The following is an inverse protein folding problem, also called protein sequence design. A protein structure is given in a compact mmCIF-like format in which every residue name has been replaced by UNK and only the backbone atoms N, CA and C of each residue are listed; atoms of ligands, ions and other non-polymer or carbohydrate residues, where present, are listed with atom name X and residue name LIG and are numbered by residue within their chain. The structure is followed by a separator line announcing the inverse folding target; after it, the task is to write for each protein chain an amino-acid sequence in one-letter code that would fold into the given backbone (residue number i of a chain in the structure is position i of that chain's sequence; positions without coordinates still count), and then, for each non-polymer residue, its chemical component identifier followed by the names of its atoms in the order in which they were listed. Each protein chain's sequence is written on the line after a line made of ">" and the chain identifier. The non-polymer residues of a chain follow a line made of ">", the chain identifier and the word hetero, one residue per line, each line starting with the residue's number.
data_IF_389407262545
#
_entry.id   IF_389407262545
#
_cell.length_a   1.000
_cell.length_b   1.000
_cell.length_c   1.000
_cell.angle_alpha   90.00
_cell.angle_beta   90.00
_cell.angle_gamma   90.00
#
_symmetry.space_group_name_H-M   'P 1'
#
loop_
_entity.id
_entity.type
_entity.pdbx_description
1 polymer ?
#
# COMPACT_ATOMS: atom_id res chain seq x y z
N UNK A 1 13.88 10.48 -0.40
CA UNK A 1 13.90 8.91 -0.57
C UNK A 1 13.08 8.85 0.60
N UNK A 2 11.91 8.12 1.37
CA UNK A 2 11.45 7.51 2.33
C UNK A 2 10.90 5.81 1.90
N UNK A 3 11.02 5.21 3.46
CA UNK A 3 10.89 3.71 3.59
C UNK A 3 8.95 3.86 2.54
N UNK A 4 8.98 2.95 2.12
CA UNK A 4 7.61 2.75 1.36
C UNK A 4 7.23 0.98 1.87
N UNK A 5 6.12 0.59 2.10
CA UNK A 5 5.75 -1.23 2.41
C UNK A 5 4.31 -1.11 1.67
N UNK A 6 4.26 -2.05 0.74
CA UNK A 6 3.31 -2.69 -0.16
C UNK A 6 2.57 -3.65 0.34
N UNK A 7 1.05 -3.96 0.74
CA UNK A 7 0.80 -4.83 1.39
C UNK A 7 -0.52 -5.24 0.12
N UNK A 8 -0.16 -6.50 -0.11
CA UNK A 8 -1.50 -7.34 -1.24
C UNK A 8 -1.76 -8.18 -0.75
N UNK A 9 -3.51 -8.13 -1.23
CA UNK A 9 -3.96 -9.81 -1.30
C UNK A 9 -4.79 -9.99 -2.56
N UNK A 10 -4.79 -11.63 -2.55
CA UNK A 10 -5.78 -11.80 -3.85
C UNK A 10 -5.70 -10.98 -4.64
N UNK A 11 -4.24 -11.02 -5.15
CA UNK A 11 -3.75 -10.10 -6.74
C UNK A 11 -3.49 -11.05 -7.49
N UNK A 12 -3.36 -10.15 -9.36
CA UNK A 12 -2.94 -11.23 -9.98
C UNK A 12 -1.44 -11.19 -9.82
N UNK A 13 -0.81 -12.02 -10.46
CA UNK A 13 0.74 -12.52 -10.46
C UNK A 13 1.81 -11.40 -11.16
N UNK A 14 0.51 -10.61 -12.76
CA UNK A 14 1.68 -9.48 -13.32
C UNK A 14 1.87 -8.77 -12.64
N UNK A 15 0.43 -8.13 -11.04
CA UNK A 15 1.18 -7.18 -10.06
C UNK A 15 2.44 -7.73 -9.04
N UNK A 16 2.55 -8.80 -8.77
CA UNK A 16 3.43 -9.56 -7.87
C UNK A 16 4.51 -9.06 -8.39
N UNK A 17 4.61 -9.67 -9.78
CA UNK A 17 6.12 -9.70 -9.95
C UNK A 17 6.21 -8.34 -10.70
N UNK A 18 5.29 -7.26 -11.15
CA UNK A 18 5.51 -5.99 -11.04
C UNK A 18 6.23 -4.86 -9.77
N UNK A 19 5.68 -5.39 -8.40
CA UNK A 19 5.82 -4.39 -7.28
C UNK A 19 7.52 -4.84 -7.22
N UNK A 20 7.48 -6.50 -7.39
CA UNK A 20 9.06 -7.10 -7.27
C UNK A 20 10.47 -6.03 -8.02
N UNK A 21 10.46 -5.77 -9.36
CA UNK A 21 11.26 -4.66 -10.06
C UNK A 21 11.86 -3.33 -8.90
N UNK A 22 10.62 -2.94 -8.03
CA UNK A 22 11.31 -1.85 -7.31
C UNK A 22 11.53 -2.13 -5.98
N UNK A 23 10.55 -3.40 -5.16
CA UNK A 23 10.58 -3.70 -4.13
C UNK A 23 10.90 -5.02 -3.75
N UNK A 24 11.37 -5.50 -2.54
CA UNK A 24 12.08 -6.67 -2.05
C UNK A 24 10.70 -7.30 -1.14
N UNK A 25 10.75 -8.24 -2.14
CA UNK A 25 9.20 -9.14 -1.40
C UNK A 25 9.74 -9.89 -0.12
N UNK A 26 9.72 -9.51 1.81
CA UNK A 26 9.76 -9.76 2.59
C UNK A 26 8.88 -11.22 2.84
N UNK A 27 7.73 -11.43 2.61
CA UNK A 27 6.95 -12.45 2.36
C UNK A 27 5.77 -12.09 1.48
N UNK A 28 5.25 -13.66 1.08
CA UNK A 28 4.12 -13.35 -0.08
C UNK A 28 2.89 -12.21 0.21
N UNK A 29 3.58 -11.49 -0.66
CA UNK A 29 2.75 -10.43 -0.91
C UNK A 29 2.71 -8.95 -0.03
N UNK A 30 3.73 -9.10 0.62
CA UNK A 30 4.48 -8.08 1.66
C UNK A 30 5.98 -7.50 1.04
N UNK A 31 6.00 -5.79 0.46
CA UNK A 31 7.11 -5.41 -0.16
C UNK A 31 7.05 -4.10 0.40
N UNK A 32 8.75 -4.20 0.87
CA UNK A 32 9.42 -3.14 1.00
C UNK A 32 10.29 -2.44 0.39
N UNK A 33 10.43 -1.30 0.52
CA UNK A 33 11.87 -0.28 -0.64
C UNK A 33 11.77 0.81 0.02
N UNK A 34 12.99 1.93 -0.05
CA UNK A 34 13.23 3.51 -0.27
C UNK A 34 13.53 3.89 -1.40
N UNK A 35 11.99 4.58 -1.48
CA UNK A 35 11.76 5.49 -2.77
C UNK A 35 11.61 7.09 -2.74
N UNK A 36 11.49 7.69 -3.96
CA UNK A 36 11.12 9.16 -4.16
C UNK A 36 9.81 9.45 -4.11
N UNK A 37 8.63 10.25 -3.53
CA UNK A 37 7.38 10.28 -3.92
C UNK A 37 7.29 10.56 -5.17
N UNK A 38 7.95 10.48 -6.48
CA UNK A 38 7.38 10.55 -7.67
C UNK A 38 7.43 8.75 -8.03
N UNK A 39 8.31 8.12 -7.36
CA UNK A 39 8.37 6.53 -7.75
C UNK A 39 7.07 6.23 -6.97
N UNK A 40 7.00 6.26 -5.79
CA UNK A 40 6.19 6.04 -4.96
C UNK A 40 4.10 6.50 -5.69
N UNK A 41 4.04 7.32 -6.47
CA UNK A 41 2.98 7.62 -6.97
C UNK A 41 3.29 6.42 -8.06
N UNK A 42 4.33 6.71 -8.91
CA UNK A 42 4.13 5.66 -9.91
C UNK A 42 3.90 4.39 -9.80
N UNK A 43 4.46 3.51 -8.30
CA UNK A 43 4.22 2.50 -8.12
C UNK A 43 2.43 2.37 -7.69
N UNK A 44 1.51 3.57 -7.29
CA UNK A 44 0.51 3.69 -7.01
C UNK A 44 0.13 3.77 -8.27
N UNK A 45 -0.20 4.26 -9.50
CA UNK A 45 -0.54 3.94 -10.93
C UNK A 45 -0.62 2.59 -11.62
N UNK A 46 0.37 1.62 -11.32
CA UNK A 46 0.00 0.17 -11.68
C UNK A 46 -0.75 -0.33 -10.34
N UNK A 47 -0.20 0.16 -9.04
CA UNK A 47 -1.37 -0.90 -8.35
C UNK A 47 -2.83 -0.53 -8.72
N UNK A 48 -3.18 1.11 -9.08
CA UNK A 48 -4.69 1.33 -9.32
C UNK A 48 -5.16 0.42 -10.31
N UNK A 49 -4.47 -0.05 -11.52
CA UNK A 49 -4.71 -0.71 -13.14
C UNK A 49 -4.79 -2.42 -12.69
N UNK A 50 -3.82 -2.92 -11.93
CA UNK A 50 -3.56 -4.12 -12.17
C UNK A 50 -3.77 -5.05 -10.72
N UNK A 51 -4.76 -4.17 -9.86
CA UNK A 51 -5.25 -5.30 -8.79
C UNK A 51 -6.09 -6.26 -9.14
N UNK A 52 -6.95 -6.37 -10.48
CA UNK A 52 -8.32 -6.57 -10.50
C UNK A 52 -9.24 -6.33 -9.07
N UNK A 53 -9.81 -8.03 -8.83
CA UNK A 53 -10.48 -7.94 -7.55
C UNK A 53 -9.69 -7.67 -6.61
N UNK A 54 -8.51 -7.95 -6.45
CA UNK A 54 -7.46 -7.67 -5.40
C UNK A 54 -7.85 -6.66 -4.05
N UNK A 55 -6.85 -6.47 -3.11
CA UNK A 55 -6.85 -5.72 -2.51
C UNK A 55 -5.25 -5.57 -1.96
N UNK A 56 -5.29 -3.88 -1.81
CA UNK A 56 -3.61 -3.35 -2.12
C UNK A 56 -3.71 -2.15 -0.67
N UNK A 57 -2.67 -2.40 0.33
CA UNK A 57 -2.24 -1.23 0.67
C UNK A 57 -0.78 -0.45 0.95
N UNK A 58 -0.44 0.13 1.00
CA UNK A 58 0.40 1.08 0.57
C UNK A 58 0.72 1.94 1.88
N UNK A 59 1.82 1.80 2.19
CA UNK A 59 1.70 3.33 3.77
C UNK A 59 3.64 3.72 3.51
N UNK A 60 4.18 4.66 3.61
CA UNK A 60 5.63 5.34 3.68
C UNK A 60 5.63 6.41 4.47
N UNK A 61 6.86 6.29 5.25
CA UNK A 61 7.21 7.18 5.66
C UNK A 61 7.10 8.81 6.14
N UNK A 62 6.74 9.71 6.46
CA UNK A 62 6.35 11.41 6.23
C UNK A 62 6.77 11.86 7.56
N UNK A 63 6.78 12.94 7.17
CA UNK A 63 7.06 13.95 8.75
C UNK A 63 6.15 14.45 9.03
N UNK A 64 4.77 13.40 9.29
CA UNK A 64 4.16 13.70 9.86
C UNK A 64 3.54 13.20 11.23
N UNK A 65 2.69 13.65 12.30
CA UNK A 65 2.76 13.27 13.39
C UNK A 65 2.78 11.64 13.75
N UNK A 66 2.36 11.22 12.49
CA UNK A 66 2.15 9.44 13.04
C UNK A 66 3.68 9.09 12.47
N UNK A 67 4.61 9.77 12.04
CA UNK A 67 5.78 9.44 11.12
C UNK A 67 5.49 8.60 9.76
N UNK A 68 3.79 8.38 9.67
CA UNK A 68 3.81 7.97 8.28
C UNK A 68 2.04 7.94 7.72
N UNK A 69 1.95 7.82 6.46
CA UNK A 69 0.63 8.03 5.56
C UNK A 69 0.76 6.24 4.87
N UNK A 70 -0.95 6.12 4.75
CA UNK A 70 -0.79 5.03 4.02
C UNK A 70 -2.39 5.17 3.45
N UNK A 71 -2.10 4.49 2.07
CA UNK A 71 -3.86 4.78 1.28
C UNK A 71 -3.97 2.91 0.96
N UNK A 72 -5.56 2.85 0.61
CA UNK A 72 -5.90 1.27 0.03
C UNK A 72 -6.59 1.40 -1.25
N UNK A 73 -6.31 0.33 -1.84
CA UNK A 73 -7.06 0.08 -3.24
C UNK A 73 -7.99 -1.53 -3.22
N UNK A 74 -9.40 -1.58 -3.62
CA UNK A 74 -10.26 -2.11 -3.34
C UNK A 74 -10.36 -2.93 -1.90
N UNK A 75 -11.76 -3.38 -1.77
CA UNK A 75 -12.35 -3.44 -1.11
C UNK A 75 -11.94 -4.90 -0.07
N UNK A 76 -11.55 -4.33 1.47
CA UNK A 76 -11.44 -5.10 2.15
C UNK A 76 -11.88 -4.44 3.75
N UNK A 77 -12.35 -5.23 4.77
CA UNK A 77 -13.13 -5.11 5.81
C UNK A 77 -12.48 -4.12 6.23
N UNK A 78 -10.85 -4.15 6.45
CA UNK A 78 -10.04 -3.09 7.37
C UNK A 78 -10.02 -1.90 6.27
N UNK A 79 -10.92 -1.01 6.67
CA UNK A 79 -10.87 0.59 6.33
C UNK A 79 -10.27 1.83 6.67
N UNK A 80 -9.07 2.34 5.86
CA UNK A 80 -9.16 3.72 6.55
C UNK A 80 -9.84 4.64 7.45
N UNK A 81 -10.09 5.06 8.28
CA UNK A 81 -10.93 6.10 8.93
C UNK A 81 -10.04 7.22 9.45
N UNK A 82 -10.96 8.56 9.23
CA UNK A 82 -10.01 9.59 9.80
C UNK A 82 -10.76 10.03 11.05
N UNK A 83 -10.21 10.12 12.35
CA UNK A 83 -9.95 10.28 13.65
C UNK A 83 -9.58 11.79 13.91
N UNK A 84 -10.02 13.10 13.62
CA UNK A 84 -9.66 14.16 14.30
C UNK A 84 -7.87 14.08 13.58
N UNK A 85 -7.97 13.79 12.29
CA UNK A 85 -6.58 14.21 11.19
C UNK A 85 -5.41 12.99 11.90
N UNK A 86 -6.18 11.97 12.57
CA UNK A 86 -5.25 10.96 12.33
C UNK A 86 -6.16 9.94 11.54
N UNK A 87 -4.84 8.96 10.61
CA UNK A 87 -5.76 7.87 9.83
C UNK A 87 -5.50 6.91 10.94
N UNK A 88 -6.39 5.75 11.29
CA UNK A 88 -6.56 5.02 12.19
C UNK A 88 -7.39 3.91 11.47
N UNK A 89 -7.44 2.61 11.85
CA UNK A 89 -8.10 1.39 10.54
C UNK A 89 -9.22 0.97 11.96
N UNK A 90 -10.52 1.15 10.60
CA UNK A 90 -11.67 0.33 11.76
C UNK A 90 -11.44 -0.96 10.66
N UNK A 91 -12.46 -2.28 11.69
CA UNK A 91 -12.33 -2.92 11.07
C UNK A 91 -13.83 -3.73 11.51
N UNK A 92 -14.57 -3.87 10.38
CA UNK A 92 -15.83 -3.80 10.51
C UNK A 92 -16.25 -5.46 10.17
N UNK A 93 -17.89 -5.53 10.92
CA UNK A 93 -18.54 -6.80 11.12
C UNK A 93 -18.56 -7.80 9.83
N UNK A 94 -18.17 -8.78 10.39
CA UNK A 94 -18.92 -9.78 9.16
C UNK A 94 -20.38 -9.67 8.81
#
# INVERSE_FOLDING_TARGET
>A
MSMLVVVTENVPPRLRGRLAVWLLEIRAGVYVGDVSAKIREMIWQQVSVLTDDGNVVMAWATNTESGFEFQTFGENRRIPVDLDGLRLVSFLPV
#
